data_IF_729705572319
#
_entry.id   IF_729705572319
#
_cell.length_a   1.000
_cell.length_b   1.000
_cell.length_c   1.000
_cell.angle_alpha   90.00
_cell.angle_beta   90.00
_cell.angle_gamma   90.00
#
_symmetry.space_group_name_H-M   'P 1'
#
loop_
_entity.id
_entity.type
_entity.pdbx_description
1 polymer ?
#
# COMPACT_ATOMS: atom_id res chain seq x y z
N UNK A 1 -8.13 -27.55 -33.46
CA UNK A 1 -7.22 -26.48 -33.13
C UNK A 1 -7.23 -25.99 -32.05
N UNK A 2 -7.07 -25.77 -30.89
CA UNK A 2 -7.55 -25.46 -29.49
C UNK A 2 -7.05 -24.19 -29.21
N UNK A 3 -8.12 -23.23 -29.19
CA UNK A 3 -8.15 -21.80 -29.20
C UNK A 3 -7.68 -21.29 -27.39
N UNK A 4 -6.27 -20.73 -27.33
CA UNK A 4 -5.21 -21.42 -26.19
C UNK A 4 -5.40 -19.68 -26.00
N UNK A 5 -6.80 -19.19 -25.04
CA UNK A 5 -6.02 -18.23 -24.33
C UNK A 5 -6.80 -18.64 -22.99
N UNK A 6 -6.66 -17.84 -22.06
CA UNK A 6 -5.64 -16.89 -21.58
C UNK A 6 -4.19 -16.60 -21.68
N UNK A 7 -3.08 -15.74 -21.95
CA UNK A 7 -2.31 -14.63 -21.43
C UNK A 7 -2.40 -14.16 -20.51
N UNK A 8 -2.85 -14.23 -19.37
CA UNK A 8 -3.44 -13.73 -17.63
C UNK A 8 -3.04 -14.57 -16.41
N UNK A 9 -2.75 -13.24 -15.55
CA UNK A 9 -1.72 -13.17 -14.83
C UNK A 9 -2.94 -14.09 -13.70
N UNK A 10 -2.35 -14.79 -12.91
CA UNK A 10 -3.74 -15.51 -11.95
C UNK A 10 -3.59 -14.42 -10.30
N UNK A 11 -4.67 -14.82 -9.83
CA UNK A 11 -5.61 -13.79 -8.66
C UNK A 11 -4.24 -14.15 -7.79
N UNK A 12 -3.75 -14.81 -7.75
CA UNK A 12 -2.59 -15.14 -6.97
C UNK A 12 -1.26 -13.97 -6.92
N UNK A 13 -0.88 -13.94 -8.35
CA UNK A 13 0.19 -12.96 -9.19
C UNK A 13 -0.15 -11.50 -8.60
N UNK A 14 -1.64 -10.87 -8.97
CA UNK A 14 -2.21 -9.95 -9.01
C UNK A 14 -2.12 -9.28 -7.37
N UNK A 15 -2.44 -10.30 -6.59
CA UNK A 15 -2.49 -10.29 -5.14
C UNK A 15 -1.08 -10.01 -4.73
N UNK A 16 -0.11 -10.68 -5.31
CA UNK A 16 1.20 -10.46 -4.66
C UNK A 16 1.59 -8.80 -5.15
N UNK A 17 1.34 -8.89 -6.42
CA UNK A 17 2.01 -7.05 -6.68
C UNK A 17 1.22 -6.30 -6.46
N UNK A 18 0.14 -6.36 -5.83
CA UNK A 18 -0.80 -5.38 -4.97
C UNK A 18 -0.18 -5.45 -3.73
N UNK A 19 0.23 -6.52 -2.89
CA UNK A 19 0.40 -6.68 -1.51
C UNK A 19 2.17 -5.85 -1.63
N UNK A 20 3.13 -6.08 -2.25
CA UNK A 20 4.25 -5.38 -2.72
C UNK A 20 4.25 -3.51 -2.70
N UNK A 21 3.14 -3.18 -3.18
CA UNK A 21 2.99 -2.02 -4.39
C UNK A 21 2.34 -1.13 -2.37
N UNK A 22 1.63 -1.77 -1.66
CA UNK A 22 0.71 -1.45 -0.42
C UNK A 22 2.06 -1.50 0.72
N UNK A 23 2.87 -2.14 0.66
CA UNK A 23 3.78 -2.35 1.57
C UNK A 23 4.79 -1.37 1.04
N UNK A 24 4.91 -1.05 -0.30
CA UNK A 24 6.10 0.28 -0.31
C UNK A 24 5.26 1.45 -0.05
N UNK A 25 3.85 1.69 -0.16
CA UNK A 25 3.19 3.41 -0.03
C UNK A 25 3.32 3.05 1.69
N UNK A 26 2.45 2.00 2.50
CA UNK A 26 2.28 2.43 3.62
C UNK A 26 2.82 1.41 4.77
N UNK A 27 3.78 1.04 4.60
CA UNK A 27 4.38 -0.73 5.20
C UNK A 27 3.49 -1.60 5.80
N UNK A 28 2.59 -1.60 5.50
CA UNK A 28 1.44 -2.79 5.54
C UNK A 28 0.60 -3.56 3.82
N UNK A 29 0.89 -4.71 4.03
CA UNK A 29 0.49 -5.39 2.96
C UNK A 29 -1.37 -5.32 2.28
N UNK A 30 -2.14 -4.69 3.60
CA UNK A 30 -3.45 -4.30 3.33
C UNK A 30 -4.34 -2.95 3.44
N UNK A 31 -3.31 -2.09 3.10
CA UNK A 31 -3.60 -0.75 3.51
C UNK A 31 -4.32 -0.39 4.47
N UNK A 32 -5.00 1.11 4.58
CA UNK A 32 -6.32 1.46 5.16
C UNK A 32 -7.57 1.97 4.62
N UNK A 33 -8.42 1.06 4.65
CA UNK A 33 -9.42 1.67 3.82
C UNK A 33 -10.16 2.68 4.13
N UNK A 34 -9.89 3.49 5.89
CA UNK A 34 -10.66 4.77 6.17
C UNK A 34 -9.93 5.30 6.78
N UNK A 35 -8.48 5.61 6.11
CA UNK A 35 -7.46 6.40 6.57
C UNK A 35 -7.99 7.71 5.83
N UNK A 36 -7.90 9.34 6.49
CA UNK A 36 -8.71 10.40 5.74
C UNK A 36 -7.40 11.31 6.40
N UNK A 37 -6.78 11.98 5.94
CA UNK A 37 -6.34 13.15 5.49
C UNK A 37 -6.67 14.41 4.66
N UNK A 38 -6.94 15.26 5.13
CA UNK A 38 -6.70 16.84 4.77
C UNK A 38 -5.65 17.65 4.65
N UNK A 39 -4.42 17.94 3.44
CA UNK A 39 -3.14 18.50 3.22
C UNK A 39 -3.50 19.65 3.07
N UNK A 40 -2.51 20.68 3.44
CA UNK A 40 -1.92 22.01 2.59
C UNK A 40 -1.31 22.05 0.97
N UNK A 41 -1.57 20.59 0.42
CA UNK A 41 -0.62 21.01 -1.00
C UNK A 41 -2.19 20.75 -1.74
N UNK A 42 -3.22 21.50 -1.26
CA UNK A 42 -4.91 21.47 -2.04
C UNK A 42 -5.06 21.02 -2.79
N UNK A 43 -4.88 19.58 -2.53
CA UNK A 43 -5.37 17.73 -3.08
C UNK A 43 -7.09 17.70 -2.48
N UNK A 44 -6.96 18.81 -1.25
CA UNK A 44 -8.43 18.94 -0.64
C UNK A 44 -8.44 17.27 0.59
N UNK A 45 -9.57 16.54 0.62
CA UNK A 45 -9.96 15.20 1.12
C UNK A 45 -8.84 14.37 0.34
N UNK A 46 -8.24 13.52 1.33
CA UNK A 46 -7.03 12.58 0.77
C UNK A 46 -7.70 11.15 1.11
N UNK A 47 -8.02 9.97 0.64
CA UNK A 47 -9.04 8.95 1.60
C UNK A 47 -8.82 7.54 1.22
N UNK A 48 -8.54 6.58 1.64
CA UNK A 48 -8.62 5.25 1.46
C UNK A 48 -7.07 4.60 1.45
N UNK A 49 -7.16 3.40 1.02
CA UNK A 49 -5.74 2.32 1.13
C UNK A 49 -5.17 2.98 -0.13
N UNK A 50 -5.70 4.02 -0.96
CA UNK A 50 -4.79 4.43 -1.98
C UNK A 50 -4.67 6.08 -2.20
N UNK A 51 -5.13 6.76 -0.85
CA UNK A 51 -5.74 8.17 -0.92
C UNK A 51 -6.32 8.90 -1.88
N UNK A 52 -7.29 8.17 -2.34
CA UNK A 52 -8.22 9.15 -3.43
C UNK A 52 -8.96 10.31 -2.86
N UNK A 53 -8.39 11.21 -3.86
CA UNK A 53 -7.96 12.75 -3.62
C UNK A 53 -9.57 13.48 -4.20
N UNK A 54 -10.11 14.66 -3.62
CA UNK A 54 -10.78 15.21 -4.12
C UNK A 54 -10.40 15.56 -5.63
N UNK A 55 -8.97 16.73 -5.62
CA UNK A 55 -8.97 17.08 -6.61
C UNK A 55 -8.66 16.33 -7.86
N UNK A 56 -8.24 14.99 -7.52
CA UNK A 56 -8.00 14.47 -8.67
C UNK A 56 -9.59 13.86 -9.15
N UNK A 57 -10.54 13.68 -8.61
CA UNK A 57 -11.98 12.77 -8.90
C UNK A 57 -12.05 11.63 -7.90
N UNK A 58 -10.64 10.90 -8.05
CA UNK A 58 -11.10 9.45 -7.82
C UNK A 58 -11.59 9.42 -6.60
N UNK A 59 -11.95 10.61 -5.77
CA UNK A 59 -12.62 10.46 -4.17
C UNK A 59 -14.72 10.13 -4.75
N UNK A 60 -14.49 10.83 -5.54
CA UNK A 60 -15.64 11.27 -6.43
C UNK A 60 -16.33 9.54 -7.11
N UNK A 61 -15.32 8.57 -7.36
CA UNK A 61 -15.76 7.51 -8.41
C UNK A 61 -15.80 6.31 -7.38
N UNK A 62 -15.10 6.25 -6.29
CA UNK A 62 -15.12 5.66 -5.41
C UNK A 62 -16.19 5.97 -4.33
N UNK A 63 -17.10 7.20 -4.18
CA UNK A 63 -18.16 7.02 -3.40
C UNK A 63 -19.27 6.81 -4.66
N UNK A 64 -19.30 7.20 -5.98
CA UNK A 64 -20.21 6.55 -6.65
C UNK A 64 -20.56 5.34 -6.53
N UNK A 65 -19.23 4.69 -6.93
CA UNK A 65 -19.26 3.03 -7.03
C UNK A 65 -19.49 2.54 -5.86
N UNK A 66 -19.63 3.26 -4.51
CA UNK A 66 -19.73 2.63 -3.21
C UNK A 66 -21.74 2.63 -3.48
N UNK A 67 -22.12 3.72 -3.62
CA UNK A 67 -23.64 4.04 -4.02
C UNK A 67 -23.99 3.08 -5.06
N UNK A 68 -23.46 2.99 -5.87
CA UNK A 68 -23.82 1.94 -6.97
C UNK A 68 -24.08 0.81 -6.49
N UNK A 69 -23.10 -0.13 -5.33
CA UNK A 69 -22.98 -1.25 -5.17
C UNK A 69 -23.69 -1.38 -3.79
N UNK A 70 -25.00 -0.67 -3.65
CA UNK A 70 -25.99 -0.60 -2.67
C UNK A 70 -25.46 -0.67 -1.33
N UNK A 71 -24.20 0.50 -1.14
CA UNK A 71 -24.14 0.87 0.35
C UNK A 71 -24.95 1.63 0.95
N UNK A 72 -25.32 1.57 2.05
CA UNK A 72 -26.55 2.05 2.84
C UNK A 72 -25.96 3.26 3.68
N UNK A 73 -24.72 2.52 4.64
CA UNK A 73 -24.05 3.46 5.53
C UNK A 73 -23.70 5.00 5.27
N UNK A 74 -24.70 6.03 5.60
CA UNK A 74 -23.95 7.12 5.69
C UNK A 74 -24.35 7.77 4.06
N UNK A 75 -24.99 6.89 3.34
CA UNK A 75 -25.69 7.01 2.31
C UNK A 75 -26.39 8.48 1.83
N UNK A 76 -27.20 9.13 2.46
CA UNK A 76 -27.48 10.08 2.46
C UNK A 76 -26.45 11.61 2.56
N UNK A 77 -25.85 11.58 3.52
CA UNK A 77 -24.57 12.34 3.58
C UNK A 77 -23.36 12.46 2.50
N UNK A 78 -23.47 11.17 1.82
CA UNK A 78 -22.49 10.78 0.51
C UNK A 78 -23.10 11.22 -0.82
N UNK A 79 -24.10 10.88 -0.95
CA UNK A 79 -25.21 10.95 -2.17
C UNK A 79 -25.26 12.62 -2.27
N UNK A 80 -25.50 13.11 -0.96
CA UNK A 80 -25.76 14.78 -1.03
C UNK A 80 -24.38 15.69 -1.07
N UNK A 81 -23.71 14.76 -1.04
CA UNK A 81 -22.23 16.21 -1.35
C UNK A 81 -21.37 15.27 -2.67
N UNK A 82 -22.19 14.19 -2.92
CA UNK A 82 -21.45 14.01 -4.33
C UNK A 82 -21.41 14.73 -5.69
N UNK A 83 -22.26 15.99 -5.50
CA UNK A 83 -22.70 16.94 -6.42
C UNK A 83 -20.75 17.74 -6.19
N UNK A 84 -20.70 18.13 -5.03
CA UNK A 84 -19.89 19.46 -4.72
C UNK A 84 -18.47 18.15 -5.20
N UNK A 85 -18.49 16.94 -4.58
CA UNK A 85 -16.94 16.03 -5.21
C UNK A 85 -16.82 16.08 -6.32
N UNK A 86 -17.60 15.95 -7.36
CA UNK A 86 -17.17 15.60 -8.49
C UNK A 86 -16.78 16.97 -8.89
N UNK A 87 -17.05 18.17 -8.58
CA UNK A 87 -17.11 19.82 -8.68
C UNK A 87 -15.46 19.72 -8.03
N UNK A 88 -14.21 20.06 -9.13
CA UNK A 88 -12.64 19.71 -8.98
C UNK A 88 -12.35 21.26 -8.63
N UNK A 89 -13.38 22.66 -8.34
CA UNK A 89 -13.11 23.69 -8.53
C UNK A 89 -12.90 23.77 -6.47
N UNK A 90 -11.86 25.26 -6.70
CA UNK A 90 -11.11 25.19 -5.11
C UNK A 90 -12.27 25.39 -3.91
N UNK A 91 -13.15 26.22 -4.72
CA UNK A 91 -14.50 26.70 -3.79
C UNK A 91 -15.17 25.22 -3.06
N UNK A 92 -15.28 24.03 -4.16
CA UNK A 92 -15.93 23.20 -4.46
C UNK A 92 -14.81 22.21 -3.00
N UNK A 93 -14.00 21.95 -3.53
CA UNK A 93 -12.69 21.55 -2.55
C UNK A 93 -12.42 21.92 -0.57
N UNK A 94 -12.42 23.24 -0.64
CA UNK A 94 -12.36 24.00 0.31
C UNK A 94 -13.73 24.10 1.49
N UNK A 95 -15.33 23.41 0.91
CA UNK A 95 -16.13 22.95 1.51
C UNK A 95 -16.23 21.86 2.01
N UNK A 96 -15.92 20.86 1.11
CA UNK A 96 -15.64 19.19 1.80
C UNK A 96 -14.45 18.83 2.52
N UNK A 97 -13.29 19.94 2.38
CA UNK A 97 -12.37 19.42 3.06
C UNK A 97 -12.54 19.99 4.60
N UNK A 98 -13.59 20.88 4.71
CA UNK A 98 -13.64 21.30 6.37
C UNK A 98 -15.36 20.41 6.58
N UNK A 99 -16.06 20.52 5.46
CA UNK A 99 -16.61 19.48 6.34
C UNK A 99 -16.74 18.11 6.83
N UNK A 100 -17.12 18.46 8.72
CA UNK A 100 -16.96 17.09 9.72
C UNK A 100 -17.85 16.13 9.31
N UNK A 101 -19.07 16.40 8.89
CA UNK A 101 -20.64 15.49 8.52
C UNK A 101 -19.90 14.41 7.17
N UNK A 102 -18.93 15.03 6.37
CA UNK A 102 -19.04 13.98 5.38
C UNK A 102 -17.75 13.58 5.36
N UNK A 103 -16.78 13.73 6.38
CA UNK A 103 -15.48 13.02 6.67
C UNK A 103 -16.23 11.70 7.63
N UNK A 104 -16.46 12.16 8.76
CA UNK A 104 -17.12 11.11 9.11
C UNK A 104 -18.14 10.39 8.48
N UNK A 105 -18.88 10.67 7.57
CA UNK A 105 -19.57 9.70 6.52
C UNK A 105 -18.53 8.92 5.49
N UNK A 106 -17.69 9.58 5.61
CA UNK A 106 -16.43 8.62 4.38
C UNK A 106 -15.98 7.44 5.74
N UNK A 107 -15.09 7.88 7.04
CA UNK A 107 -14.82 6.69 7.59
C UNK A 107 -15.51 5.62 7.91
N UNK A 108 -16.97 6.36 8.05
CA UNK A 108 -18.03 4.99 8.98
C UNK A 108 -18.52 4.49 7.86
N UNK A 109 -18.33 4.88 6.40
CA UNK A 109 -18.60 3.86 5.24
C UNK A 109 -17.28 2.85 4.65
N UNK A 110 -16.19 3.11 5.37
CA UNK A 110 -14.93 2.06 5.04
C UNK A 110 -14.92 1.05 6.02
N UNK A 111 -15.77 0.69 6.66
CA UNK A 111 -15.92 -0.46 7.44
C UNK A 111 -16.53 -1.14 6.78
N UNK A 112 -17.76 -1.05 5.88
CA UNK A 112 -18.68 -1.76 4.63
C UNK A 112 -17.86 -2.49 3.77
N UNK A 113 -18.79 -3.57 3.45
CA UNK A 113 -17.89 -4.57 2.60
C UNK A 113 -17.98 -3.65 1.09
N UNK A 114 -19.19 -3.35 0.72
CA UNK A 114 -19.16 -2.34 -0.53
C UNK A 114 -18.62 -1.08 -0.34
N UNK A 115 -18.02 -0.38 0.17
CA UNK A 115 -16.98 0.36 0.43
C UNK A 115 -15.68 -0.01 0.27
N UNK A 116 -15.37 -0.92 0.94
CA UNK A 116 -13.99 -1.42 0.63
C UNK A 116 -13.83 -2.05 -0.95
N UNK A 117 -14.77 -2.94 -1.87
CA UNK A 117 -15.34 -3.35 -2.68
C UNK A 117 -14.95 -2.09 -3.85
N UNK A 118 -15.76 -1.10 -3.56
CA UNK A 118 -15.29 0.36 -4.18
C UNK A 118 -13.94 1.10 -4.55
N UNK A 119 -13.15 0.99 -3.38
CA UNK A 119 -11.58 1.17 -3.51
C UNK A 119 -11.15 -0.02 -3.84
N UNK A 120 -10.97 -1.16 -3.74
CA UNK A 120 -10.61 -2.03 -4.45
C UNK A 120 -10.41 -1.80 -5.67
N UNK A 121 -12.06 -1.65 -6.20
CA UNK A 121 -12.07 -1.57 -7.96
C UNK A 121 -11.68 -0.57 -8.33
N UNK A 122 -11.61 0.84 -7.52
CA UNK A 122 -11.26 1.89 -8.55
C UNK A 122 -9.58 1.79 -8.41
N UNK A 123 -9.29 1.00 -7.53
CA UNK A 123 -7.43 0.84 -7.27
C UNK A 123 -6.81 -0.20 -8.41
N UNK A 124 -7.82 -1.46 -8.80
CA UNK A 124 -7.87 -2.38 -9.82
C UNK A 124 -7.88 -1.47 -11.29
N UNK A 125 -8.73 -0.16 -11.30
CA UNK A 125 -9.27 -0.02 -12.90
C UNK A 125 -8.01 0.91 -13.03
N UNK A 126 -7.61 1.96 -12.11
CA UNK A 126 -7.03 2.83 -12.33
C UNK A 126 -5.15 2.85 -12.33
N UNK A 127 -5.31 1.32 -11.95
CA UNK A 127 -3.34 1.28 -11.50
C UNK A 127 -2.94 -0.01 -12.23
N UNK A 128 -3.70 -1.21 -11.34
CA UNK A 128 -3.75 -2.60 -11.95
C UNK A 128 -3.52 -2.96 -13.16
N UNK A 129 -5.23 -2.65 -13.59
CA UNK A 129 -5.79 -2.86 -15.01
C UNK A 129 -4.51 -2.83 -15.60
N UNK A 130 -4.84 -1.08 -16.13
CA UNK A 130 -2.96 -0.46 -16.82
C UNK A 130 -1.60 -1.19 -16.72
N UNK A 131 -1.44 -2.01 -16.03
CA UNK A 131 -0.23 -2.46 -16.12
C UNK A 131 -0.81 -4.09 -16.37
N UNK A 132 -1.75 -4.54 -16.04
CA UNK A 132 -1.60 -6.24 -16.69
C UNK A 132 -2.13 -5.81 -18.43
N UNK A 133 -2.64 -4.73 -18.73
CA UNK A 133 -2.80 -4.52 -20.56
C UNK A 133 -1.31 -4.31 -20.86
N UNK A 134 -0.56 -3.59 -20.13
CA UNK A 134 0.67 -3.31 -20.70
C UNK A 134 1.49 -4.60 -20.89
N UNK A 135 1.46 -5.15 -19.87
CA UNK A 135 2.61 -6.78 -20.11
C UNK A 135 1.50 -7.23 -20.90
N UNK A 136 0.06 -7.58 -21.23
CA UNK A 136 -0.15 -8.49 -22.40
C UNK A 136 0.11 -7.71 -23.78
N UNK A 137 -0.06 -6.42 -23.91
CA UNK A 137 0.89 -5.51 -25.25
C UNK A 137 1.99 -5.87 -25.17
N UNK A 138 2.67 -6.27 -24.10
CA UNK A 138 4.22 -6.37 -24.70
C UNK A 138 4.76 -7.65 -24.58
N UNK A 139 3.87 -8.58 -24.46
CA UNK A 139 3.47 -10.29 -24.10
C UNK A 139 4.55 -10.59 -22.84
N UNK A 140 4.91 -10.16 -21.94
CA UNK A 140 4.98 -10.43 -21.00
C UNK A 140 4.41 -10.90 -19.98
N UNK A 141 4.75 -12.26 -19.14
CA UNK A 141 4.04 -13.05 -18.48
C UNK A 141 4.57 -13.12 -16.78
N UNK A 142 5.82 -12.80 -16.59
CA UNK A 142 6.54 -13.22 -15.37
C UNK A 142 5.42 -12.09 -14.30
N UNK A 143 5.20 -12.75 -12.96
CA UNK A 143 4.73 -12.13 -11.86
C UNK A 143 5.58 -10.83 -11.07
N UNK A 144 7.09 -11.19 -11.38
CA UNK A 144 7.64 -9.73 -11.09
C UNK A 144 7.91 -8.90 -12.08
N UNK A 145 7.69 -9.26 -13.21
CA UNK A 145 6.89 -8.19 -14.38
C UNK A 145 5.62 -7.78 -14.44
N UNK A 146 4.73 -8.07 -14.15
CA UNK A 146 3.29 -7.28 -13.00
C UNK A 146 3.84 -6.54 -12.34
N UNK A 147 4.37 -7.02 -11.21
CA UNK A 147 4.53 -5.77 -9.80
C UNK A 147 5.46 -4.89 -9.88
N UNK A 148 6.45 -5.02 -11.18
CA UNK A 148 7.42 -4.13 -11.70
C UNK A 148 6.35 -2.96 -12.32
N UNK A 149 5.82 -3.20 -13.47
CA UNK A 149 4.63 -2.40 -14.17
C UNK A 149 3.96 -1.22 -12.96
N UNK A 150 3.30 -2.54 -12.47
CA UNK A 150 1.81 -1.68 -11.49
C UNK A 150 2.96 -0.62 -10.66
N UNK A 151 3.95 -0.84 -9.85
CA UNK A 151 5.07 -0.26 -8.98
C UNK A 151 4.96 1.04 -9.82
N UNK A 152 5.46 0.80 -11.03
CA UNK A 152 6.15 1.87 -11.86
C UNK A 152 5.07 3.02 -12.55
N UNK A 153 3.48 2.51 -12.43
CA UNK A 153 2.02 2.73 -12.89
C UNK A 153 1.90 3.81 -11.45
N UNK A 154 1.84 3.58 -10.54
CA UNK A 154 1.61 4.02 -9.48
C UNK A 154 2.26 5.19 -8.80
N UNK A 155 3.89 4.75 -8.88
CA UNK A 155 4.28 5.82 -8.75
C UNK A 155 4.71 7.45 -10.06
N UNK A 156 3.55 6.65 -10.99
CA UNK A 156 3.72 8.02 -12.29
C UNK A 156 5.34 7.74 -13.10
N UNK A 157 6.21 6.49 -12.62
CA UNK A 157 7.17 6.47 -13.38
C UNK A 157 7.56 5.61 -14.65
N UNK A 158 6.39 4.96 -15.24
CA UNK A 158 6.57 4.07 -16.09
C UNK A 158 6.74 4.30 -17.64
N UNK A 159 6.17 5.27 -17.53
CA UNK A 159 6.56 6.21 -19.57
C UNK A 159 7.95 7.12 -19.58
N UNK A 160 8.05 7.34 -18.15
CA UNK A 160 9.26 7.99 -18.03
C UNK A 160 10.89 7.66 -18.37
N UNK A 161 10.69 6.33 -18.40
CA UNK A 161 11.60 5.33 -17.88
C UNK A 161 11.54 4.36 -19.08
N UNK A 162 10.47 3.80 -19.48
CA UNK A 162 10.45 2.84 -20.21
C UNK A 162 10.46 2.65 -22.13
N UNK A 163 11.21 4.44 -22.50
CA UNK A 163 11.85 5.00 -23.28
C UNK A 163 12.86 5.31 -23.72
N UNK A 164 13.54 4.91 -22.50
CA UNK A 164 15.14 5.16 -21.97
C UNK A 164 15.96 3.45 -22.40
N UNK A 165 14.75 2.24 -21.93
CA UNK A 165 15.32 1.00 -22.21
C UNK A 165 15.74 1.08 -23.97
N UNK A 166 16.75 1.14 -24.25
CA UNK A 166 17.39 1.08 -25.41
C UNK A 166 17.21 -0.67 -25.96
N UNK A 167 16.55 -1.29 -27.32
CA UNK A 167 16.11 -2.19 -27.92
C UNK A 167 17.42 -3.39 -27.35
N UNK A 168 17.60 -4.21 -26.65
CA UNK A 168 18.13 -5.59 -26.38
C UNK A 168 18.07 -6.05 -27.74
N UNK A 169 19.34 -6.79 -28.40
CA UNK A 169 19.16 -7.68 -29.82
C UNK A 169 18.35 -8.55 -29.46
N UNK A 170 17.46 -8.84 -30.89
CA UNK A 170 16.78 -10.28 -29.83
C UNK A 170 16.79 -11.21 -30.63
N UNK A 171 18.08 -11.16 -31.55
CA UNK A 171 18.23 -12.59 -32.66
C UNK A 171 17.79 -13.63 -32.09
N UNK A 172 18.06 -14.37 -31.01
CA UNK A 172 18.34 -15.26 -30.41
C UNK A 172 17.72 -15.61 -29.29
N UNK A 173 16.97 -15.19 -28.71
CA UNK A 173 16.18 -14.56 -27.06
C UNK A 173 15.14 -15.51 -27.14
N UNK A 174 15.06 -16.32 -26.86
CA UNK A 174 13.43 -16.38 -26.28
C UNK A 174 12.42 -15.47 -25.47
N UNK A 175 11.40 -15.45 -25.55
CA UNK A 175 10.02 -14.48 -25.14
C UNK A 175 10.50 -14.06 -23.93
N UNK A 176 10.96 -15.49 -22.93
CA UNK A 176 11.20 -15.17 -21.49
C UNK A 176 12.06 -14.15 -21.09
N UNK A 177 13.25 -14.62 -21.74
CA UNK A 177 14.67 -14.20 -21.40
C UNK A 177 14.73 -12.68 -22.07
N UNK A 178 14.22 -12.49 -23.37
CA UNK A 178 13.52 -11.04 -23.93
C UNK A 178 12.92 -10.31 -22.62
N UNK A 179 11.89 -10.99 -22.01
CA UNK A 179 10.93 -10.03 -20.91
C UNK A 179 12.07 -9.81 -19.67
N UNK A 180 12.97 -10.78 -19.56
CA UNK A 180 13.76 -10.76 -18.13
C UNK A 180 14.65 -9.79 -18.80
N UNK A 181 15.36 -9.89 -19.56
CA UNK A 181 16.37 -8.49 -19.67
C UNK A 181 15.96 -6.97 -19.98
N UNK A 182 14.59 -7.16 -20.64
CA UNK A 182 13.84 -5.48 -21.04
C UNK A 182 13.55 -5.58 -19.04
N UNK A 183 13.03 -5.84 -18.80
CA UNK A 183 12.60 -5.35 -16.99
C UNK A 183 14.04 -5.58 -16.47
N UNK A 184 14.49 -6.32 -16.00
CA UNK A 184 16.13 -6.14 -15.23
C UNK A 184 16.93 -4.66 -16.22
N UNK A 185 16.71 -4.06 -17.15
CA UNK A 185 17.38 -2.64 -17.53
C UNK A 185 16.30 -1.47 -17.25
N UNK A 186 14.88 -2.16 -17.44
CA UNK A 186 13.99 -0.97 -17.25
C UNK A 186 14.10 -0.96 -15.61
N UNK A 187 14.38 -1.87 -14.86
CA UNK A 187 14.27 -1.43 -13.34
C UNK A 187 15.50 -0.77 -12.79
N UNK A 188 16.97 -1.17 -13.69
CA UNK A 188 18.21 0.05 -13.51
C UNK A 188 18.40 1.43 -13.66
N UNK A 189 17.34 1.59 -14.97
CA UNK A 189 17.23 2.92 -15.55
C UNK A 189 16.44 3.72 -14.76
N UNK A 190 15.29 3.01 -13.71
CA UNK A 190 14.62 3.95 -13.09
C UNK A 190 15.06 3.81 -11.62
N UNK A 191 15.83 3.06 -11.27
CA UNK A 191 16.85 3.08 -9.99
C UNK A 191 18.15 3.98 -9.99
N UNK A 192 18.98 4.51 -11.00
CA UNK A 192 19.30 5.34 -11.47
C UNK A 192 18.50 7.13 -11.57
N UNK A 193 17.35 7.20 -12.34
CA UNK A 193 16.81 7.71 -12.32
C UNK A 193 16.03 8.86 -11.03
N UNK A 194 15.42 7.12 -9.88
CA UNK A 194 15.25 7.76 -8.35
C UNK A 194 16.63 8.50 -7.39
N UNK A 195 17.70 7.63 -8.07
CA UNK A 195 18.83 8.16 -6.88
C UNK A 195 19.33 9.39 -7.62
N UNK A 196 19.16 9.77 -8.79
CA UNK A 196 19.45 11.47 -9.27
C UNK A 196 18.50 12.49 -8.66
N UNK A 197 17.28 12.11 -8.23
CA UNK A 197 16.44 13.49 -8.05
C UNK A 197 16.46 13.52 -6.19
N UNK A 198 16.93 14.26 -5.95
CA UNK A 198 16.88 14.70 -4.43
C UNK A 198 15.96 13.48 -3.53
N UNK A 199 15.06 14.72 -3.93
CA UNK A 199 13.32 14.11 -3.52
C UNK A 199 12.30 13.15 -3.45
N UNK A 200 13.54 12.22 -4.80
CA UNK A 200 12.90 10.77 -5.32
C UNK A 200 13.49 9.70 -4.11
N UNK A 201 14.80 10.20 -4.34
CA UNK A 201 15.98 9.48 -3.32
C UNK A 201 15.40 8.56 -1.83
N UNK A 202 14.55 9.04 -1.47
CA UNK A 202 13.96 8.13 -0.20
C UNK A 202 13.08 7.04 -0.73
N UNK A 203 12.43 6.76 -2.18
CA UNK A 203 11.82 5.78 -2.83
C UNK A 203 12.30 4.53 -3.42
N UNK A 204 14.22 5.15 -3.22
CA UNK A 204 14.54 3.82 -3.99
C UNK A 204 14.94 2.43 -3.50
N UNK A 205 14.33 2.79 -2.39
CA UNK A 205 13.87 0.93 -1.65
C UNK A 205 12.87 -0.26 -2.78
N UNK A 206 12.36 0.42 -3.37
CA UNK A 206 11.23 -0.13 -4.62
C UNK A 206 11.75 -0.89 -5.45
N UNK A 207 13.10 0.05 -6.02
CA UNK A 207 13.86 -0.73 -7.21
C UNK A 207 14.82 -1.52 -6.53
N UNK A 208 15.24 -1.24 -5.53
CA UNK A 208 16.16 -2.36 -4.70
C UNK A 208 15.89 -3.76 -4.35
N UNK A 209 14.27 -3.34 -3.78
CA UNK A 209 13.24 -4.87 -4.05
C UNK A 209 13.60 -5.70 -4.79
N UNK A 210 13.24 -4.94 -6.44
CA UNK A 210 13.48 -5.41 -7.30
C UNK A 210 14.43 -6.09 -8.02
N UNK A 211 15.50 -5.36 -8.05
CA UNK A 211 16.58 -5.70 -8.41
C UNK A 211 17.23 -7.04 -7.45
N UNK A 212 17.18 -6.96 -6.05
CA UNK A 212 17.13 -8.04 -5.49
C UNK A 212 15.63 -9.30 -5.62
N UNK A 213 15.28 -9.34 -6.16
CA UNK A 213 14.05 -10.34 -6.55
C UNK A 213 14.94 -11.04 -7.65
N UNK A 214 15.24 -9.82 -9.27
CA UNK A 214 15.84 -10.40 -10.37
C UNK A 214 17.41 -10.77 -10.19
N UNK A 215 18.18 -10.88 -9.21
CA UNK A 215 19.64 -11.31 -8.70
C UNK A 215 19.06 -12.51 -8.43
N UNK A 216 18.33 -13.13 -7.23
CA UNK A 216 17.59 -13.76 -6.95
C UNK A 216 16.94 -14.86 -7.80
N UNK A 217 16.79 -14.94 -8.88
CA UNK A 217 15.93 -14.94 -10.16
C UNK A 217 14.50 -15.41 -9.55
N UNK A 218 13.89 -14.78 -8.54
CA UNK A 218 12.96 -14.87 -8.58
C UNK A 218 11.38 -14.31 -9.55
N UNK A 219 11.67 -14.80 -10.58
CA UNK A 219 10.35 -14.42 -11.53
C UNK A 219 9.15 -14.14 -11.44
N UNK A 220 8.96 -15.52 -10.72
CA UNK A 220 7.56 -16.19 -10.06
C UNK A 220 7.18 -14.77 -9.00
N UNK A 221 7.61 -14.39 -8.40
CA UNK A 221 7.56 -13.94 -6.51
C UNK A 221 7.25 -14.80 -5.85
N UNK A 222 8.09 -16.59 -6.03
CA UNK A 222 7.40 -17.00 -4.73
C UNK A 222 8.01 -16.68 -3.33
N UNK A 223 6.60 -16.93 -2.28
CA UNK A 223 7.09 -16.83 -1.20
C UNK A 223 7.07 -17.37 -0.21
N UNK A 224 8.04 -16.81 1.03
CA UNK A 224 7.99 -15.55 1.56
C UNK A 224 8.90 -14.96 0.65
N UNK A 225 8.79 -13.00 0.62
CA UNK A 225 9.34 -12.13 -0.17
C UNK A 225 9.93 -11.31 1.09
N UNK A 226 10.74 -11.13 1.50
CA UNK A 226 10.86 -9.13 2.21
C UNK A 226 11.12 -7.95 1.53
N UNK A 227 9.97 -7.57 2.11
CA UNK A 227 9.44 -6.40 1.32
C UNK A 227 9.73 -4.70 2.35
N UNK A 228 10.50 -4.33 1.87
CA UNK A 228 11.02 -2.86 2.77
C UNK A 228 10.54 -3.64 4.54
N UNK A 229 11.43 -4.67 4.87
CA UNK A 229 11.19 -4.99 6.16
C UNK A 229 10.40 -5.99 6.68
N UNK A 230 9.06 -6.35 5.71
CA UNK A 230 7.75 -6.70 5.97
C UNK A 230 8.09 -7.93 5.42
N UNK A 231 8.15 -8.95 6.10
CA UNK A 231 7.87 -10.38 5.36
C UNK A 231 6.58 -10.48 4.39
N UNK A 232 6.41 -10.89 3.20
CA UNK A 232 5.31 -11.07 2.33
C UNK A 232 4.82 -12.71 2.68
N UNK A 233 3.94 -13.44 3.02
CA UNK A 233 4.14 -14.92 3.18
C UNK A 233 2.30 -15.61 2.76
N UNK A 234 2.45 -16.30 2.14
CA UNK A 234 1.31 -17.14 1.24
C UNK A 234 -0.20 -16.83 2.29
N UNK A 235 -0.01 -16.82 3.40
CA UNK A 235 -1.02 -16.84 4.67
C UNK A 235 -1.56 -15.47 4.38
N UNK A 236 -1.02 -14.26 4.47
CA UNK A 236 -1.62 -12.86 3.40
C UNK A 236 -2.50 -12.52 2.30
N UNK A 237 -2.05 -13.70 1.29
CA UNK A 237 -2.85 -13.81 0.15
C UNK A 237 -4.58 -14.53 0.04
N UNK A 238 -4.43 -15.40 1.08
CA UNK A 238 -5.45 -16.09 1.86
C UNK A 238 -6.65 -14.89 2.67
N UNK A 239 -5.92 -14.28 2.94
CA UNK A 239 -7.40 -13.26 4.54
C UNK A 239 -7.92 -12.45 3.00
N UNK A 240 -7.25 -12.25 1.54
CA UNK A 240 -7.72 -11.49 0.77
C UNK A 240 -8.78 -12.41 0.01
N UNK A 241 -8.77 -13.54 -0.11
CA UNK A 241 -10.05 -14.16 -0.43
C UNK A 241 -11.25 -14.14 0.51
N UNK A 242 -11.19 -14.30 1.75
CA UNK A 242 -12.79 -14.46 2.42
C UNK A 242 -12.82 -13.10 2.92
N UNK A 243 -12.44 -12.14 2.22
CA UNK A 243 -12.95 -10.81 2.39
C UNK A 243 -13.80 -10.67 1.10
N UNK A 244 -13.52 -10.95 0.16
CA UNK A 244 -13.94 -10.93 -1.61
C UNK A 244 -15.44 -11.82 -1.41
N UNK A 245 -14.92 -12.99 -0.61
CA UNK A 245 -16.21 -14.41 -0.83
C UNK A 245 -17.54 -13.63 0.01
N UNK A 246 -17.30 -13.38 1.45
CA UNK A 246 -18.41 -12.58 2.33
C UNK A 246 -18.87 -11.74 1.84
N UNK A 247 -18.52 -10.31 1.14
CA UNK A 247 -19.31 -9.51 0.46
C UNK A 247 -19.85 -9.90 -0.99
N UNK A 248 -19.66 -11.04 -1.21
CA UNK A 248 -20.30 -11.21 -2.61
C UNK A 248 -21.52 -12.33 -2.33
N UNK A 249 -21.30 -12.99 -1.59
CA UNK A 249 -23.04 -14.20 -0.85
C UNK A 249 -23.81 -12.89 -0.60
N UNK A 250 -23.47 -12.39 0.49
CA UNK A 250 -24.50 -11.51 1.41
C UNK A 250 -24.99 -10.35 -0.13
N UNK A 251 -24.90 -10.40 -1.19
CA UNK A 251 -25.39 -9.27 -1.82
C UNK A 251 -26.61 -9.55 -3.27
N UNK A 252 -26.76 -11.68 -2.85
CA UNK A 252 -27.28 -12.16 -4.43
C UNK A 252 -29.00 -12.34 -3.54
N UNK A 253 -28.84 -12.74 -2.29
CA UNK A 253 -30.19 -13.16 -1.71
C UNK A 253 -31.24 -12.28 -1.62
N UNK A 254 -31.33 -11.06 -2.65
CA UNK A 254 -32.24 -10.07 -2.66
C UNK A 254 -32.47 -9.17 -3.85
N UNK A 255 -32.86 -10.23 -5.19
CA UNK A 255 -33.31 -9.56 -6.10
C UNK A 255 -33.80 -10.89 -7.09
N UNK A 256 -35.14 -11.56 -6.43
CA UNK A 256 -35.98 -12.09 -7.18
C UNK A 256 -37.08 -11.46 -7.04
N UNK A 257 -37.79 -10.35 -7.48
CA UNK A 257 -39.29 -10.60 -7.82
C UNK A 257 -39.50 -9.08 -8.48
N UNK A 258 -39.63 -9.06 -9.65
CA UNK A 258 -40.18 -7.90 -10.58
C UNK A 258 -39.90 -8.20 -12.16
N UNK A 259 -39.88 -8.77 -12.98
CA UNK A 259 -40.19 -8.80 -14.02
C UNK A 259 -41.75 -7.58 -14.41
N UNK A 260 -40.91 -6.49 -14.83
CA UNK A 260 -42.36 -5.91 -16.17
C UNK A 260 -41.41 -5.23 -17.30
N UNK A 261 -42.06 -6.00 -18.07
CA UNK A 261 -41.53 -4.92 -19.62
C UNK A 261 -41.58 -3.50 -20.14
N UNK A 262 -40.83 -3.40 -20.82
CA UNK A 262 -41.17 -1.52 -21.57
C UNK A 262 -39.78 -1.95 -22.98
N UNK A 263 -40.13 -1.38 -24.15
CA UNK A 263 -39.11 -1.48 -25.65
C UNK A 263 -38.85 -0.22 -25.70
N UNK A 264 -38.07 0.35 -26.08
CA UNK A 264 -37.72 1.39 -27.36
C UNK A 264 -36.37 0.89 -27.58
N UNK A 265 -36.41 1.60 -29.16
CA UNK A 265 -35.42 1.44 -30.27
C UNK A 265 -34.18 1.95 -30.24
N UNK A 266 -33.43 1.50 -31.42
CA UNK A 266 -32.20 2.60 -31.49
C UNK A 266 -32.62 3.55 -31.78
N UNK A 267 -31.19 4.75 -31.50
CA UNK A 267 -31.15 5.59 -32.70
C UNK A 267 -29.42 6.14 -32.51
N UNK A 268 -28.85 6.41 -33.54
CA UNK A 268 -27.46 6.46 -33.23
C UNK A 268 -26.97 8.15 -33.47
N UNK A 269 -26.44 8.37 -32.84
CA UNK A 269 -25.64 9.82 -32.69
C UNK A 269 -24.15 10.01 -32.13
N UNK A 270 -23.26 9.92 -33.58
CA UNK A 270 -21.89 10.52 -33.38
C UNK A 270 -21.73 11.84 -32.72
N UNK A 271 -20.74 12.06 -31.66
CA UNK A 271 -20.83 13.33 -31.27
C UNK A 271 -19.24 12.57 -30.69
N UNK A 272 -17.78 13.39 -31.35
CA UNK A 272 -16.44 13.78 -31.04
C UNK A 272 -15.90 14.60 -29.41
N UNK A 273 -15.43 13.64 -29.15
CA UNK A 273 -14.61 14.13 -27.87
C UNK A 273 -13.31 14.14 -27.89
N UNK A 274 -12.74 15.79 -27.63
CA UNK A 274 -11.10 15.55 -27.31
C UNK A 274 -10.52 15.39 -26.18
N UNK A 275 -9.37 14.63 -26.24
CA UNK A 275 -8.68 14.12 -25.31
C UNK A 275 -7.91 15.16 -24.48
N UNK A 276 -8.15 15.09 -23.12
CA UNK A 276 -7.42 16.35 -22.88
C UNK A 276 -6.36 15.19 -21.44
N UNK A 277 -5.12 15.18 -21.82
CA UNK A 277 -3.98 14.65 -20.95
C UNK A 277 -3.88 15.25 -19.69
N UNK A 278 -4.45 14.62 -18.60
CA UNK A 278 -3.96 14.99 -17.52
C UNK A 278 -2.64 14.21 -16.73
N UNK A 279 -1.50 14.94 -16.68
CA UNK A 279 -0.67 14.16 -15.94
C UNK A 279 -0.72 14.51 -14.60
N UNK A 280 -0.66 12.73 -13.47
CA UNK A 280 -0.25 12.86 -12.49
C UNK A 280 0.89 13.80 -11.61
N UNK A 281 0.07 14.52 -10.93
CA UNK A 281 1.34 15.18 -9.93
C UNK A 281 1.38 14.26 -8.84
N UNK A 282 2.87 14.40 -8.38
CA UNK A 282 3.65 13.71 -7.50
C UNK A 282 2.96 13.44 -5.98
N UNK A 283 2.48 12.93 -5.44
CA UNK A 283 2.69 12.61 -4.08
C UNK A 283 3.41 13.31 -2.61
N UNK A 284 3.27 13.67 -1.94
CA UNK A 284 3.97 13.97 -0.64
C UNK A 284 3.50 13.23 0.77
N UNK A 285 4.40 12.73 1.29
CA UNK A 285 4.10 11.40 2.47
C UNK A 285 3.92 12.53 4.13
N UNK A 286 2.78 12.90 4.79
CA UNK A 286 3.02 13.45 5.74
C UNK A 286 3.51 12.60 7.00
N UNK A 287 3.60 13.47 8.06
CA UNK A 287 3.78 12.87 9.49
C UNK A 287 2.59 13.31 10.17
N UNK A 288 1.92 12.00 11.19
CA UNK A 288 1.35 12.81 12.10
C UNK A 288 1.66 12.10 13.56
N UNK A 289 1.23 13.27 14.75
CA UNK A 289 1.32 13.35 16.63
C UNK A 289 -0.67 13.10 16.77
N UNK A 290 -0.53 12.55 17.93
CA UNK A 290 -1.63 12.58 18.24
C UNK A 290 -1.83 12.29 19.98
N UNK A 291 -2.87 13.44 20.18
CA UNK A 291 -2.91 13.88 21.45
C UNK A 291 -4.78 13.55 22.11
N UNK A 292 -5.34 12.75 22.60
CA UNK A 292 -7.33 12.98 23.09
C UNK A 292 -7.36 13.97 24.39
N UNK A 293 -8.37 14.17 24.46
CA UNK A 293 -9.26 13.84 25.71
C UNK A 293 -10.86 14.44 25.66
N UNK A 294 -11.80 13.84 26.32
CA UNK A 294 -12.62 13.25 26.52
C UNK A 294 -13.65 13.69 27.46
N UNK A 295 -15.12 13.85 26.89
CA UNK A 295 -16.33 14.16 28.04
C UNK A 295 -17.39 13.60 27.52
N UNK A 296 -17.86 12.53 28.16
CA UNK A 296 -19.96 12.16 27.81
C UNK A 296 -20.85 13.12 28.57
N UNK A 297 -22.10 12.79 28.48
CA UNK A 297 -23.15 11.83 28.12
C UNK A 297 -24.34 12.32 27.63
N UNK A 298 -25.68 11.53 27.37
CA UNK A 298 -25.73 10.49 27.71
C UNK A 298 -26.67 10.00 26.68
N UNK A 299 -28.15 9.15 27.04
CA UNK A 299 -28.45 7.99 26.33
C UNK A 299 -29.93 8.47 24.97
N UNK A 300 -30.02 7.92 24.01
CA UNK A 300 -31.01 7.84 23.03
C UNK A 300 -30.85 6.43 22.41
N UNK A 301 -31.95 6.30 21.46
CA UNK A 301 -32.65 4.65 20.71
C UNK A 301 -31.27 4.58 19.87
N UNK A 302 -30.50 5.56 19.16
CA UNK A 302 -29.31 5.14 18.95
C UNK A 302 -27.95 4.10 19.47
N UNK A 303 -28.32 4.28 20.95
CA UNK A 303 -27.51 3.26 21.79
C UNK A 303 -27.75 1.79 21.77
N UNK A 304 -28.74 1.31 21.10
CA UNK A 304 -29.12 -0.27 20.83
C UNK A 304 -28.43 -0.45 19.72
N UNK A 305 -28.52 0.44 18.86
CA UNK A 305 -27.72 0.50 17.33
C UNK A 305 -26.36 0.33 17.89
N UNK A 306 -26.01 1.48 18.14
CA UNK A 306 -24.21 1.30 18.50
C UNK A 306 -23.86 0.39 19.58
N UNK A 307 -24.46 -0.11 20.16
CA UNK A 307 -24.02 -1.46 20.91
C UNK A 307 -23.93 -2.37 19.99
N UNK A 308 -24.84 -2.37 19.00
CA UNK A 308 -24.48 -3.83 18.05
C UNK A 308 -23.55 -3.38 16.59
N UNK A 309 -23.29 -2.48 16.50
CA UNK A 309 -22.51 -1.77 15.88
C UNK A 309 -20.68 -1.74 16.95
N UNK A 310 -20.61 -1.88 17.95
CA UNK A 310 -20.06 -1.41 18.98
C UNK A 310 -19.88 -3.09 18.92
N UNK A 311 -20.47 -3.87 19.38
CA UNK A 311 -20.36 -5.24 19.51
C UNK A 311 -19.36 -6.10 18.16
N UNK A 312 -20.11 -5.21 16.75
CA UNK A 312 -19.06 -6.47 15.59
C UNK A 312 -17.87 -5.36 15.77
N UNK A 313 -17.67 -4.06 15.79
CA UNK A 313 -16.25 -3.35 15.93
C UNK A 313 -15.69 -4.21 17.00
N UNK A 314 -15.57 -4.21 18.04
CA UNK A 314 -15.21 -4.88 19.14
C UNK A 314 -14.61 -6.27 18.79
N UNK A 315 -15.60 -7.37 17.89
CA UNK A 315 -15.09 -8.43 17.67
C UNK A 315 -14.18 -8.26 16.41
N UNK A 316 -14.40 -7.21 15.26
CA UNK A 316 -13.07 -6.80 14.53
C UNK A 316 -11.79 -5.83 15.30
N UNK A 317 -11.94 -5.15 16.36
CA UNK A 317 -11.22 -5.30 16.77
C UNK A 317 -9.99 -6.48 17.89
N UNK A 318 -11.18 -7.15 18.11
CA UNK A 318 -10.23 -8.26 18.69
C UNK A 318 -9.55 -8.94 18.09
N UNK A 319 -10.34 -9.21 16.53
CA UNK A 319 -9.71 -10.34 15.56
C UNK A 319 -8.72 -9.02 15.13
N UNK A 320 -8.63 -7.81 14.60
CA UNK A 320 -6.91 -6.92 14.29
C UNK A 320 -6.35 -7.08 15.54
N UNK A 321 -6.68 -6.93 17.18
CA UNK A 321 -5.75 -6.98 17.98
C UNK A 321 -5.16 -8.61 18.17
N UNK A 322 -5.44 -9.81 18.01
CA UNK A 322 -4.96 -11.03 18.04
C UNK A 322 -4.40 -10.85 16.95
N UNK A 323 -4.13 -9.87 15.56
CA UNK A 323 -3.21 -10.57 14.77
C UNK A 323 -2.12 -9.21 14.93
N UNK A 324 -2.17 -8.14 15.49
CA UNK A 324 -1.31 -7.24 16.43
C UNK A 324 -0.76 -7.82 17.29
N UNK A 325 -1.47 -8.56 18.23
CA UNK A 325 -0.68 -9.41 19.01
C UNK A 325 0.48 -10.69 18.73
N UNK A 326 -0.14 -11.42 17.57
CA UNK A 326 0.32 -12.29 16.59
C UNK A 326 1.28 -11.54 15.91
N UNK A 327 1.92 -10.81 15.98
CA UNK A 327 2.70 -9.65 15.11
C UNK A 327 3.62 -9.19 15.48
N UNK A 328 3.30 -8.31 17.37
CA UNK A 328 3.82 -8.40 18.06
C UNK A 328 4.94 -9.29 19.02
N UNK A 329 3.97 -10.34 18.91
CA UNK A 329 4.63 -11.60 19.37
C UNK A 329 5.99 -11.97 18.44
N UNK A 330 5.90 -12.04 17.35
CA UNK A 330 6.93 -12.28 16.28
C UNK A 330 7.62 -11.28 16.76
N UNK A 331 7.77 -9.54 16.67
CA UNK A 331 8.67 -8.82 16.80
C UNK A 331 9.39 -9.07 18.19
N UNK A 332 8.62 -9.19 19.35
CA UNK A 332 9.34 -9.58 20.48
C UNK A 332 10.10 -10.69 20.47
N UNK A 333 9.74 -11.74 19.58
CA UNK A 333 10.99 -13.38 19.43
C UNK A 333 11.93 -12.51 18.80
N UNK A 334 11.39 -11.78 17.78
CA UNK A 334 12.86 -11.30 17.06
C UNK A 334 13.99 -10.18 17.40
N UNK A 335 13.27 -9.22 19.07
CA UNK A 335 14.06 -8.76 19.66
C UNK A 335 14.80 -9.39 20.96
N UNK A 336 14.34 -10.89 21.09
CA UNK A 336 14.80 -11.80 22.06
C UNK A 336 15.74 -12.30 21.29
N UNK A 337 15.72 -12.58 20.05
CA UNK A 337 16.96 -13.26 18.91
C UNK A 337 18.06 -12.58 18.39
N UNK A 338 17.91 -10.94 18.74
CA UNK A 338 19.03 -10.40 18.28
C UNK A 338 19.46 -10.39 19.51
N UNK A 339 19.38 -10.69 20.72
CA UNK A 339 19.53 -10.35 22.49
C UNK A 339 20.44 -11.76 22.01
N UNK A 340 19.77 -12.86 22.06
CA UNK A 340 20.43 -14.35 21.96
C UNK A 340 21.66 -14.68 21.00
N UNK A 341 20.96 -14.17 19.78
CA UNK A 341 21.89 -14.34 18.29
C UNK A 341 23.60 -13.52 18.51
N UNK A 342 22.91 -12.08 19.33
CA UNK A 342 24.53 -11.32 19.50
C UNK A 342 25.35 -12.19 21.05
N UNK A 343 24.77 -12.45 21.68
CA UNK A 343 25.33 -13.69 22.70
C UNK A 343 26.13 -14.60 22.17
N UNK A 344 25.58 -15.73 21.40
CA UNK A 344 25.81 -17.21 20.78
C UNK A 344 26.53 -16.42 19.45
N UNK A 345 26.39 -15.59 18.82
CA UNK A 345 27.82 -15.02 17.76
C UNK A 345 29.11 -14.62 18.56
N UNK A 346 28.77 -14.00 19.46
CA UNK A 346 30.04 -13.62 20.40
C UNK A 346 30.80 -14.89 21.05
N UNK A 347 29.92 -16.01 20.98
CA UNK A 347 30.61 -17.14 21.58
C UNK A 347 30.86 -17.85 20.53
N UNK A 348 30.46 -17.58 19.13
CA UNK A 348 31.77 -18.66 18.44
C UNK A 348 32.55 -17.39 18.02
N UNK A 349 32.88 -16.41 18.39
CA UNK A 349 33.77 -15.49 18.13
C UNK A 349 34.93 -16.23 18.88
N UNK A 350 34.80 -16.12 20.49
CA UNK A 350 35.52 -16.43 21.46
C UNK A 350 36.21 -18.27 21.16
N UNK A 351 35.38 -19.03 20.91
CA UNK A 351 35.84 -20.65 19.97
C UNK A 351 36.56 -20.54 19.08
N UNK A 352 36.14 -19.54 17.80
CA UNK A 352 36.88 -19.73 17.12
C UNK A 352 38.32 -18.70 17.27
N UNK A 353 38.64 -18.07 17.91
CA UNK A 353 39.77 -17.37 18.18
C UNK A 353 40.69 -18.21 19.29
N UNK A 354 39.96 -19.56 20.05
CA UNK A 354 40.52 -20.13 20.66
C UNK A 354 41.04 -21.48 19.83
N UNK A 355 40.79 -21.77 18.46
CA UNK A 355 40.77 -22.65 17.56
C UNK A 355 42.56 -22.60 16.68
N UNK A 356 42.26 -21.11 16.67
CA UNK A 356 43.42 -20.76 15.48
C UNK A 356 44.88 -19.90 16.39
N UNK A 357 44.43 -20.16 17.53
CA UNK A 357 45.95 -20.11 18.74
C UNK A 357 46.24 -18.34 18.72
N UNK A 358 45.27 -17.36 18.45
CA UNK A 358 46.09 -16.54 19.00
C UNK A 358 46.31 -15.47 20.05
N UNK A 359 47.18 -14.28 20.42
CA UNK A 359 47.85 -14.35 21.56
C UNK A 359 46.97 -13.61 22.26
N UNK A 360 46.61 -13.95 23.87
CA UNK A 360 45.67 -13.30 24.80
C UNK A 360 45.83 -11.96 24.80
N UNK A 361 47.02 -11.06 24.21
CA UNK A 361 47.12 -9.55 24.31
C UNK A 361 46.68 -9.28 23.03
N UNK A 362 46.03 -9.51 22.27
CA UNK A 362 45.63 -9.37 21.11
C UNK A 362 43.71 -9.23 21.51
N UNK A 363 43.69 -10.48 21.99
CA UNK A 363 42.31 -10.47 22.85
C UNK A 363 41.34 -8.90 24.07
N UNK A 364 42.69 -8.61 24.65
CA UNK A 364 42.47 -7.52 25.48
C UNK A 364 42.34 -6.58 25.02
N UNK A 365 42.76 -6.55 24.13
CA UNK A 365 43.11 -5.01 23.34
C UNK A 365 41.85 -5.03 22.61
N UNK A 366 41.27 -6.37 21.77
CA UNK A 366 39.63 -6.10 20.87
C UNK A 366 38.87 -6.33 21.93
N UNK A 367 38.77 -6.53 22.47
CA UNK A 367 37.86 -6.54 23.93
C UNK A 367 37.77 -4.98 24.88
N UNK A 368 38.48 -4.48 25.17
CA UNK A 368 38.89 -3.03 25.57
C UNK A 368 38.63 -2.62 24.18
N UNK A 369 38.82 -2.19 23.18
CA UNK A 369 38.34 -1.90 22.18
C UNK A 369 36.49 -1.85 21.90
N UNK A 370 36.26 -2.73 21.70
CA UNK A 370 34.76 -2.82 21.77
C UNK A 370 33.79 -2.21 23.16
N UNK A 371 34.58 -2.44 24.22
CA UNK A 371 34.07 -1.89 25.41
C UNK A 371 33.88 -0.21 25.28
N UNK A 372 35.26 0.30 24.98
CA UNK A 372 34.95 1.90 24.38
C UNK A 372 34.17 2.18 23.46
N UNK A 373 34.11 0.90 22.14
CA UNK A 373 32.76 1.38 21.16
C UNK A 373 31.38 1.54 21.97
N UNK A 374 31.30 0.41 22.89
CA UNK A 374 29.70 0.57 23.54
C UNK A 374 29.76 1.87 24.28
N UNK A 375 30.52 2.25 24.60
CA UNK A 375 30.52 3.23 25.54
C UNK A 375 30.70 4.41 25.00
N UNK A 376 31.05 4.29 24.17
CA UNK A 376 30.86 6.08 23.17
C UNK A 376 29.76 5.75 22.52
N UNK A 377 29.03 4.56 21.87
CA UNK A 377 27.66 4.39 21.69
C UNK A 377 26.65 5.09 22.22
N UNK A 378 26.61 4.89 23.63
CA UNK A 378 25.71 4.85 24.64
C UNK A 378 25.72 6.86 25.05
N UNK A 379 26.94 6.90 24.97
CA UNK A 379 27.33 8.28 25.09
C UNK A 379 26.56 9.11 24.20
N UNK A 380 26.83 8.50 23.01
CA UNK A 380 25.73 9.10 21.44
C UNK A 380 24.62 9.20 21.67
N UNK A 381 23.74 8.26 21.92
CA UNK A 381 22.13 8.07 22.59
C UNK A 381 21.96 8.76 23.86
N UNK A 382 22.43 9.06 24.89
CA UNK A 382 22.30 9.89 26.17
C UNK A 382 22.01 11.16 25.50
N UNK A 383 23.48 11.70 24.20
CA UNK A 383 23.57 13.08 23.99
C UNK A 383 22.46 13.56 23.30
N UNK A 384 22.13 12.25 22.14
CA UNK A 384 20.91 12.58 21.50
C UNK A 384 19.76 12.97 21.55
N UNK A 385 19.29 12.30 23.12
CA UNK A 385 17.99 11.91 24.05
C UNK A 385 18.15 13.71 24.63
N UNK A 386 19.39 13.83 25.52
CA UNK A 386 18.85 15.33 26.11
C UNK A 386 19.17 16.61 24.72
N UNK A 387 19.35 16.22 23.73
CA UNK A 387 19.37 17.40 22.58
C UNK A 387 17.62 17.61 21.99
N UNK A 388 17.03 16.06 22.06
CA UNK A 388 15.44 16.11 21.69
C UNK A 388 14.85 16.45 23.02
N UNK A 389 14.84 16.26 24.29
CA UNK A 389 14.29 17.25 25.27
C UNK A 389 14.35 18.59 25.61
N UNK A 390 15.75 18.97 25.39
CA UNK A 390 16.30 21.02 24.89
C UNK A 390 15.46 21.36 23.77
N UNK A 391 15.21 20.37 23.02
CA UNK A 391 14.53 21.05 21.47
C UNK A 391 13.14 21.17 21.87
N UNK A 392 12.33 19.84 22.78
CA UNK A 392 10.72 20.05 22.80
C UNK A 392 10.17 20.90 23.72
N UNK A 393 11.51 21.02 24.53
CA UNK A 393 11.06 22.20 25.53
C UNK A 393 11.17 23.47 25.42
N UNK A 394 12.03 23.78 23.98
CA UNK A 394 12.22 24.85 23.62
C UNK A 394 11.16 25.20 22.70
N UNK A 395 9.90 24.31 22.13
CA UNK A 395 8.68 24.58 21.42
C UNK A 395 7.45 24.36 22.34
N UNK A 396 7.83 24.09 23.56
CA UNK A 396 6.46 24.22 24.70
C UNK A 396 6.54 25.62 25.82
N UNK A 397 7.83 26.29 25.10
CA UNK A 397 7.50 27.57 26.18
C UNK A 397 7.85 28.45 24.82
#
# INVERSE_FOLDING_TARGET
MEDTNPMTFTNTDKRKAMAIVHIFETSKPFGDYAALAVLNDGAGISYGINQFTHRSGSLAEVVCLYLLNGGQTEKYALKKNLPLLRSKTDRSIRILSTDRQFRKALTAAAVTLEMRAAQDEIVFQKYLLPAIETCERSQFTLPLTLAVIYDSINHGSWEKIRDRVKRVHIKEWTRNEYEKAWIAEYVRQRDIWLKSIPRLRPTVYRTEFFLKQISLGNWNLDLPVEVHGVTLKKEFLHTLVSIDNTGRNSAVEHQENSAVSAKNPHSSSNINHPQSQVVPTEAQPPIIQYQPKDTRAKPDYLDVVQNKVDAAATKYDQAETIIQTVLNRTDAAKSLWTTVAGTVWQSVWAIGAFAIGLPKEVWMVAAIAAAALMLLYLYRQIALGKIRELKTRKETN
#
